data_IF_259231026688
#
_entry.id   IF_259231026688
#
_cell.length_a   1.000
_cell.length_b   1.000
_cell.length_c   1.000
_cell.angle_alpha   90.00
_cell.angle_beta   90.00
_cell.angle_gamma   90.00
#
_symmetry.space_group_name_H-M   'P 1'
#
loop_
_entity.id
_entity.type
_entity.pdbx_description
1 polymer ?
#
# COMPACT_ATOMS: atom_id res chain seq x y z
N UNK A 1 1.92 -22.84 10.97
CA UNK A 1 2.76 -22.24 10.03
C UNK A 1 3.13 -20.87 10.17
N UNK A 2 4.21 -20.49 10.60
CA UNK A 2 4.60 -18.92 9.89
C UNK A 2 4.22 -18.65 8.84
N UNK A 3 3.10 -17.59 8.81
CA UNK A 3 2.54 -16.93 7.73
C UNK A 3 4.53 -16.67 6.29
N UNK A 4 4.90 -16.49 5.23
CA UNK A 4 5.72 -16.02 4.81
C UNK A 4 5.21 -15.40 3.59
N UNK A 5 5.88 -14.42 3.08
CA UNK A 5 5.82 -13.93 2.00
C UNK A 5 5.80 -15.11 0.73
N UNK A 6 5.29 -15.07 -0.04
CA UNK A 6 4.81 -15.88 -1.51
C UNK A 6 5.79 -15.11 -2.66
N UNK A 7 7.00 -15.72 -2.91
CA UNK A 7 7.15 -15.52 -3.83
C UNK A 7 6.81 -14.54 -5.34
N UNK A 8 5.60 -15.45 -5.25
CA UNK A 8 4.66 -14.83 -6.43
C UNK A 8 4.29 -13.49 -6.44
N UNK A 9 4.30 -12.68 -5.32
CA UNK A 9 4.18 -11.52 -4.76
C UNK A 9 5.32 -10.20 -5.31
N UNK A 10 6.79 -11.41 -5.68
CA UNK A 10 8.13 -10.39 -5.76
C UNK A 10 8.37 -10.64 -6.97
N UNK A 11 8.89 -9.01 -7.48
CA UNK A 11 9.79 -9.20 -8.76
C UNK A 11 10.85 -8.24 -8.01
N UNK A 12 12.07 -8.61 -9.01
CA UNK A 12 13.24 -8.14 -9.27
C UNK A 12 13.27 -6.80 -9.85
N UNK A 13 13.42 -5.56 -10.00
CA UNK A 13 13.35 -4.39 -11.27
C UNK A 13 14.84 -4.22 -11.78
N UNK A 14 15.66 -4.36 -10.97
CA UNK A 14 17.20 -4.82 -11.74
C UNK A 14 17.96 -5.48 -11.45
N UNK A 15 19.13 -5.38 -11.71
CA UNK A 15 20.45 -6.85 -11.70
C UNK A 15 21.13 -6.77 -10.15
N UNK A 16 20.99 -5.08 -9.76
CA UNK A 16 22.56 -4.50 -8.32
C UNK A 16 22.42 -5.69 -7.77
N UNK A 17 23.66 -6.12 -7.24
CA UNK A 17 24.47 -6.74 -5.93
C UNK A 17 23.75 -6.21 -4.94
N UNK A 18 23.60 -6.40 -4.17
CA UNK A 18 22.92 -6.71 -2.60
C UNK A 18 23.83 -5.57 -2.03
N UNK A 19 23.50 -4.93 -1.31
CA UNK A 19 25.23 -3.91 -0.34
C UNK A 19 25.42 -4.74 1.19
N UNK A 20 25.66 -4.23 2.11
CA UNK A 20 25.81 -4.61 3.43
C UNK A 20 24.88 -3.15 4.45
N UNK A 21 24.94 -2.44 3.31
CA UNK A 21 24.25 -1.26 4.06
C UNK A 21 22.39 -1.62 4.44
N UNK A 22 21.63 -0.59 5.04
CA UNK A 22 20.24 -0.78 5.44
C UNK A 22 19.43 -1.18 4.31
N UNK A 23 17.84 -1.54 4.63
CA UNK A 23 17.33 -1.54 3.46
C UNK A 23 16.26 -1.13 3.46
N UNK A 24 15.85 -0.25 2.37
CA UNK A 24 15.08 0.87 2.41
C UNK A 24 13.67 0.43 1.53
N UNK A 25 12.38 0.68 2.11
CA UNK A 25 11.00 0.38 1.55
C UNK A 25 10.34 1.56 1.09
N UNK A 26 10.92 2.04 -0.06
CA UNK A 26 10.24 3.16 -0.89
C UNK A 26 8.71 2.96 -1.22
N UNK A 27 7.82 3.65 -0.17
CA UNK A 27 6.45 3.38 -0.22
C UNK A 27 6.00 4.40 -0.81
N UNK A 28 5.00 4.11 -1.65
CA UNK A 28 4.20 4.87 -2.69
C UNK A 28 2.63 4.94 -2.42
N UNK A 29 1.94 3.73 -3.03
CA UNK A 29 0.69 3.06 -3.01
C UNK A 29 -0.07 2.39 -1.70
N UNK A 30 1.05 1.62 -0.59
CA UNK A 30 0.27 0.95 0.39
C UNK A 30 0.86 1.73 1.83
N UNK A 31 0.29 3.11 1.41
CA UNK A 31 0.88 3.27 2.76
C UNK A 31 0.33 3.27 4.45
N UNK A 32 0.27 2.06 4.74
CA UNK A 32 0.34 1.42 6.19
C UNK A 32 1.25 0.62 6.52
N UNK A 33 1.06 0.69 7.80
CA UNK A 33 2.46 -0.30 8.42
C UNK A 33 2.02 -1.54 8.36
N UNK A 34 0.63 -1.53 9.20
CA UNK A 34 0.13 -3.12 9.25
C UNK A 34 -0.35 -3.75 7.95
N UNK A 35 -0.49 -4.77 7.46
CA UNK A 35 -0.70 -5.78 6.71
C UNK A 35 -0.20 -5.28 5.23
N UNK A 36 0.87 -4.64 5.34
CA UNK A 36 1.77 -4.44 3.75
C UNK A 36 3.07 -5.38 3.76
N UNK A 37 2.58 -6.26 2.47
CA UNK A 37 3.74 -7.65 2.19
C UNK A 37 4.96 -6.67 1.75
N UNK A 38 5.04 -5.33 1.14
CA UNK A 38 6.10 -4.86 0.88
C UNK A 38 7.15 -4.64 1.74
N UNK A 39 6.14 -4.28 3.32
CA UNK A 39 6.98 -3.81 4.27
C UNK A 39 7.50 -4.69 5.08
N UNK A 40 6.49 -6.02 5.35
CA UNK A 40 7.29 -7.25 5.64
C UNK A 40 8.44 -7.99 5.24
N UNK A 41 8.47 -7.88 3.63
CA UNK A 41 9.67 -8.39 3.25
C UNK A 41 10.49 -7.04 3.23
N UNK A 42 10.62 -5.79 3.05
CA UNK A 42 11.62 -5.25 3.87
C UNK A 42 12.05 -5.75 4.88
N UNK A 43 11.27 -6.02 5.82
CA UNK A 43 11.63 -6.06 6.99
C UNK A 43 12.42 -7.66 7.20
N UNK A 44 11.93 -8.74 6.38
CA UNK A 44 12.53 -9.95 6.39
C UNK A 44 13.99 -9.99 5.64
N UNK A 45 14.24 -9.05 4.84
CA UNK A 45 15.45 -8.86 4.76
C UNK A 45 16.86 -8.12 5.47
N UNK A 46 16.26 -7.27 5.96
CA UNK A 46 16.63 -6.53 7.03
C UNK A 46 17.20 -7.27 7.61
N UNK A 47 15.95 -7.90 8.90
CA UNK A 47 16.44 -8.73 9.60
C UNK A 47 17.75 -9.68 9.42
N UNK A 48 17.64 -10.73 8.25
CA UNK A 48 18.25 -11.17 7.73
C UNK A 48 19.92 -10.88 7.31
N UNK A 49 20.05 -9.53 6.88
CA UNK A 49 20.83 -9.03 7.19
C UNK A 49 21.39 -8.28 7.99
N UNK A 50 20.85 -8.62 9.17
CA UNK A 50 21.11 -8.11 10.72
C UNK A 50 21.29 -6.11 10.25
N UNK A 51 20.92 -5.57 9.49
CA UNK A 51 20.89 -4.42 8.70
C UNK A 51 19.55 -3.27 9.69
N UNK A 52 19.72 -1.98 9.82
CA UNK A 52 18.96 -1.20 9.81
C UNK A 52 17.90 -1.37 9.12
N UNK A 53 16.29 -1.27 8.98
CA UNK A 53 15.18 -1.03 8.28
C UNK A 53 14.56 0.64 8.24
N UNK A 54 14.63 1.12 6.92
CA UNK A 54 13.65 2.19 7.04
C UNK A 54 13.08 2.40 5.37
N UNK A 55 11.94 3.31 6.06
CA UNK A 55 11.08 3.88 5.48
C UNK A 55 10.78 4.89 4.66
N UNK A 56 10.97 4.97 3.68
CA UNK A 56 11.04 6.64 2.57
C UNK A 56 9.77 6.76 1.53
N UNK A 57 9.07 8.29 1.60
CA UNK A 57 8.02 8.39 1.14
C UNK A 57 8.60 9.51 0.09
N UNK A 58 8.63 9.48 -0.83
CA UNK A 58 9.25 10.92 -1.85
C UNK A 58 7.90 11.37 -2.23
N UNK A 59 7.48 12.98 -1.90
CA UNK A 59 6.35 13.45 -2.39
C UNK A 59 6.99 14.61 -3.31
N UNK A 60 5.93 14.08 -4.56
CA UNK A 60 6.44 14.64 -5.57
C UNK A 60 4.98 16.08 -5.67
N UNK A 61 4.76 17.34 -5.65
CA UNK A 61 4.43 18.13 -5.37
C UNK A 61 3.54 18.69 -6.95
N UNK A 62 3.78 17.85 -7.83
CA UNK A 62 3.67 18.04 -8.99
C UNK A 62 2.42 16.92 -9.79
N UNK A 63 2.16 16.00 -8.93
CA UNK A 63 1.61 14.89 -9.07
C UNK A 63 0.26 15.74 -9.47
N UNK A 64 -0.51 14.78 -10.65
CA UNK A 64 -1.31 15.17 -11.88
C UNK A 64 -2.67 15.28 -10.61
N UNK A 65 -3.38 15.98 -10.68
CA UNK A 65 -4.84 16.17 -9.79
C UNK A 65 -4.64 16.41 -8.12
N UNK A 66 -3.73 16.41 -7.77
CA UNK A 66 -3.19 17.45 -6.58
C UNK A 66 -4.45 18.59 -5.82
N UNK A 67 -5.12 17.97 -5.36
CA UNK A 67 -5.92 18.67 -4.55
C UNK A 67 -5.92 19.20 -3.33
N UNK A 68 -6.50 19.73 -2.63
CA UNK A 68 -5.91 20.18 -1.43
C UNK A 68 -6.94 18.83 -0.49
N UNK A 69 -7.96 18.14 -1.17
CA UNK A 69 -8.68 17.60 -0.07
C UNK A 69 -7.93 16.01 -0.37
N UNK A 70 -6.76 15.45 -1.23
CA UNK A 70 -6.42 14.74 -1.68
C UNK A 70 -4.81 14.48 -0.93
N UNK A 71 -4.10 15.78 -1.24
CA UNK A 71 -2.94 15.70 0.09
C UNK A 71 -3.67 15.90 1.43
N UNK A 72 -4.35 16.28 1.51
CA UNK A 72 -4.56 16.56 3.00
C UNK A 72 -4.47 15.57 3.73
N UNK A 73 -5.52 14.38 3.06
CA UNK A 73 -5.99 12.69 3.47
C UNK A 73 -4.69 11.94 3.32
N UNK A 74 -3.98 12.24 2.27
CA UNK A 74 -2.55 11.25 2.70
C UNK A 74 -1.56 12.01 3.17
N UNK A 75 -1.42 12.76 3.71
CA UNK A 75 -0.11 13.31 4.50
C UNK A 75 -0.78 12.88 5.90
N UNK A 76 -1.96 13.15 6.53
CA UNK A 76 -2.48 12.90 7.43
C UNK A 76 -2.46 11.55 8.06
N UNK A 77 -2.62 11.03 7.05
CA UNK A 77 -2.50 9.23 6.92
C UNK A 77 -1.29 9.01 7.03
N UNK A 78 -0.43 9.01 6.35
CA UNK A 78 1.01 9.42 6.90
C UNK A 78 1.49 9.58 7.82
N UNK A 79 1.91 10.34 8.56
CA UNK A 79 1.31 10.65 9.77
C UNK A 79 1.55 9.84 11.16
N UNK A 80 -0.15 9.23 10.45
CA UNK A 80 -0.52 8.27 11.70
C UNK A 80 0.42 6.76 11.44
N UNK A 81 0.93 6.76 10.22
CA UNK A 81 1.62 5.44 9.64
C UNK A 81 3.24 5.80 10.15
N UNK A 82 3.87 6.82 10.05
CA UNK A 82 4.83 7.42 10.47
C UNK A 82 5.39 6.94 11.97
N UNK A 83 4.04 7.29 12.79
CA UNK A 83 4.12 6.93 14.49
C UNK A 83 4.42 5.93 14.51
N UNK A 84 3.27 4.75 13.56
CA UNK A 84 3.10 3.69 14.18
C UNK A 84 4.22 2.45 13.42
N UNK A 85 5.31 3.17 12.53
CA UNK A 85 6.39 2.43 12.22
C UNK A 85 7.60 2.80 13.36
N UNK A 86 7.70 4.39 13.97
CA UNK A 86 8.69 5.08 15.16
C UNK A 86 8.63 4.29 16.24
N UNK A 87 7.33 3.96 16.90
CA UNK A 87 7.22 3.06 17.60
C UNK A 87 7.46 1.61 17.95
N UNK A 88 7.55 0.91 16.16
CA UNK A 88 8.10 -0.07 15.53
C UNK A 88 9.99 -0.63 15.78
N UNK A 89 10.68 1.30 16.11
CA UNK A 89 11.66 0.92 15.60
C UNK A 89 12.47 1.17 14.35
N UNK A 90 11.40 1.47 13.23
CA UNK A 90 11.70 1.51 11.90
C UNK A 90 11.44 3.35 12.11
N UNK A 91 12.46 4.02 11.17
CA UNK A 91 12.74 5.29 10.72
C UNK A 91 11.81 5.56 9.48
N UNK A 92 11.41 6.73 9.41
CA UNK A 92 10.34 7.23 8.67
C UNK A 92 11.13 8.42 8.00
N UNK A 93 11.16 8.30 7.13
CA UNK A 93 11.51 9.46 5.91
C UNK A 93 10.28 10.12 5.07
N UNK A 94 10.08 11.58 4.66
CA UNK A 94 9.07 12.34 3.67
C UNK A 94 10.16 12.78 3.34
N UNK A 95 10.62 13.18 2.15
CA UNK A 95 11.22 13.67 1.15
C UNK A 95 10.34 14.22 -0.08
N UNK A 96 10.99 15.05 -0.60
CA UNK A 96 10.55 16.22 -1.41
C UNK A 96 11.40 15.90 -3.34
N UNK A 97 10.44 16.23 -4.57
CA UNK A 97 10.80 16.00 -5.00
C UNK A 97 10.30 15.06 -6.32
N UNK A 98 10.88 15.15 -7.15
CA UNK A 98 11.42 13.90 -8.38
C UNK A 98 11.86 12.73 -8.27
N UNK A 99 10.64 11.35 -7.80
CA UNK A 99 10.65 10.06 -7.05
C UNK A 99 11.92 8.83 -7.30
N UNK A 100 12.55 9.14 -9.02
CA UNK A 100 13.49 8.23 -9.12
C UNK A 100 14.55 9.22 -8.26
N UNK A 101 14.96 10.11 -8.66
CA UNK A 101 16.12 10.94 -8.38
C UNK A 101 16.43 11.56 -6.83
N UNK A 102 15.09 11.53 -6.06
CA UNK A 102 15.59 11.99 -4.98
C UNK A 102 15.31 10.18 -3.97
N UNK A 103 15.02 9.79 -5.17
CA UNK A 103 15.47 8.28 -4.39
C UNK A 103 16.59 7.85 -4.40
N UNK A 104 17.45 7.98 -5.05
CA UNK A 104 18.53 7.38 -5.53
C UNK A 104 19.83 8.36 -4.96
N UNK A 105 19.43 9.56 -4.91
CA UNK A 105 19.76 10.36 -4.30
C UNK A 105 20.39 10.23 -2.53
N UNK A 106 19.08 9.61 -2.05
CA UNK A 106 19.01 9.32 -0.08
C UNK A 106 19.87 8.20 -0.11
N UNK A 107 19.30 7.08 -0.62
CA UNK A 107 19.98 5.58 -1.11
C UNK A 107 21.24 5.79 -1.29
N UNK A 108 21.89 6.16 -1.97
CA UNK A 108 23.67 7.20 -2.11
C UNK A 108 23.82 7.59 -0.91
N UNK A 109 23.04 8.51 -0.28
CA UNK A 109 23.89 9.26 1.11
C UNK A 109 23.55 8.11 2.66
N UNK A 110 22.97 7.57 2.52
CA UNK A 110 23.12 6.44 3.50
C UNK A 110 23.34 5.13 3.17
N UNK A 111 24.16 5.11 1.90
CA UNK A 111 24.59 3.81 1.57
C UNK A 111 23.77 2.27 1.36
N UNK A 112 22.64 2.68 0.86
CA UNK A 112 21.21 1.40 1.11
C UNK A 112 22.31 0.18 0.25
N UNK A 113 22.13 -0.60 1.09
CA UNK A 113 22.19 -2.64 0.79
C UNK A 113 20.81 -2.80 -0.31
N UNK A 114 19.86 -2.48 -0.20
CA UNK A 114 18.43 -2.73 -1.32
C UNK A 114 17.07 -1.97 -0.54
N UNK A 115 16.64 -1.46 -2.07
CA UNK A 115 15.18 -1.15 -1.82
C UNK A 115 14.41 -1.83 -1.94
N UNK A 116 13.35 -1.89 -1.57
CA UNK A 116 11.86 -2.45 -1.88
C UNK A 116 10.66 -1.57 -2.07
N UNK A 117 9.75 -1.78 -3.23
CA UNK A 117 8.53 -0.80 -3.57
C UNK A 117 7.55 -1.56 -3.15
N UNK A 118 6.39 -0.97 -3.38
CA UNK A 118 5.03 -1.55 -3.97
C UNK A 118 4.73 -1.80 -5.56
N UNK A 119 3.89 -1.89 -5.40
CA UNK A 119 3.17 -2.05 -6.76
C UNK A 119 2.10 -1.54 -7.16
N UNK A 120 2.23 -0.47 -8.62
CA UNK A 120 1.20 -0.25 -9.03
C UNK A 120 1.45 0.23 -10.81
N UNK A 121 0.21 -0.39 -10.76
CA UNK A 121 0.40 -0.66 -12.59
C UNK A 121 0.31 1.14 -13.35
N UNK A 122 0.31 1.93 -12.47
CA UNK A 122 -0.12 3.72 -13.54
C UNK A 122 0.92 3.88 -14.27
N UNK A 123 1.31 4.18 -15.82
CA UNK A 123 1.79 4.71 -16.16
C UNK A 123 2.70 5.53 -15.89
N UNK A 124 2.70 6.56 -14.75
CA UNK A 124 3.89 7.43 -14.13
C UNK A 124 4.39 6.59 -13.30
N UNK A 125 3.99 5.75 -12.34
CA UNK A 125 4.54 5.11 -11.54
C UNK A 125 5.44 4.03 -11.96
N UNK A 126 5.02 3.25 -13.03
CA UNK A 126 5.64 2.37 -13.85
C UNK A 126 7.32 2.83 -14.36
N UNK A 127 6.73 4.37 -15.16
CA UNK A 127 8.08 5.27 -15.64
C UNK A 127 9.00 5.27 -14.41
N UNK A 128 8.22 5.56 -13.56
CA UNK A 128 9.53 5.76 -12.05
C UNK A 128 10.40 4.80 -11.72
N UNK A 129 9.17 3.49 -11.31
CA UNK A 129 10.09 2.04 -11.08
C UNK A 129 11.54 1.96 -12.07
N UNK A 130 11.24 2.40 -13.48
CA UNK A 130 11.99 2.11 -14.27
C UNK A 130 12.95 2.63 -13.86
N UNK A 131 13.23 4.22 -14.39
CA UNK A 131 13.81 5.29 -13.69
C UNK A 131 14.83 5.16 -12.67
N UNK A 132 14.12 4.44 -11.42
CA UNK A 132 14.71 4.08 -10.15
C UNK A 132 15.63 3.03 -10.32
N UNK A 133 14.91 1.51 -11.19
CA UNK A 133 16.06 0.75 -11.36
C UNK A 133 17.31 0.90 -12.29
N UNK A 134 17.40 1.86 -12.78
CA UNK A 134 18.26 2.60 -13.84
C UNK A 134 19.46 2.93 -12.86
N UNK A 135 19.20 4.25 -12.19
CA UNK A 135 19.90 4.65 -11.20
C UNK A 135 20.68 4.04 -10.01
N UNK A 136 19.73 3.41 -9.33
CA UNK A 136 19.75 2.70 -7.89
C UNK A 136 21.18 2.08 -7.95
N UNK A 137 21.74 2.56 -6.87
CA UNK A 137 23.27 1.35 -6.81
C UNK A 137 23.31 0.48 -5.92
N UNK A 138 22.15 -0.33 -5.66
CA UNK A 138 21.71 -1.84 -5.21
C UNK A 138 20.31 -2.10 -5.59
N UNK A 139 20.54 -3.19 -5.33
CA UNK A 139 19.24 -4.24 -6.16
C UNK A 139 17.43 -3.26 -5.89
N UNK A 140 16.95 -3.23 -6.36
CA UNK A 140 15.43 -2.88 -6.35
C UNK A 140 14.23 -3.93 -6.65
N UNK A 141 13.53 -4.32 -5.53
CA UNK A 141 12.15 -5.06 -5.34
C UNK A 141 10.76 -4.94 -5.57
N UNK A 142 9.86 -4.97 -6.46
CA UNK A 142 8.74 -4.72 -6.16
C UNK A 142 8.19 -5.64 -5.57
N UNK A 143 7.23 -6.00 -4.80
CA UNK A 143 6.12 -6.20 -4.29
C UNK A 143 5.13 -6.08 -4.47
N UNK A 144 4.21 -6.97 -4.62
CA UNK A 144 2.30 -6.85 -5.10
C UNK A 144 1.99 -6.78 -3.47
N UNK A 145 1.96 -5.58 -3.20
CA UNK A 145 1.21 -5.81 -1.94
C UNK A 145 -0.52 -5.06 -1.61
N UNK A 146 -0.70 -4.83 -2.20
CA UNK A 146 -1.80 -4.08 -2.97
C UNK A 146 -3.12 -5.42 -3.23
N UNK A 147 -2.78 -5.85 -4.24
CA UNK A 147 -3.22 -7.04 -4.81
C UNK A 147 -4.09 -9.13 -3.78
N UNK A 148 -4.62 -8.99 -3.55
CA UNK A 148 -4.77 -10.72 -2.72
C UNK A 148 -3.82 -10.88 -3.37
N UNK A 149 -4.25 -11.61 -4.78
CA UNK A 149 -3.76 -12.16 -6.10
C UNK A 149 -2.70 -11.01 -6.48
N UNK A 150 -1.07 -11.54 -6.83
CA UNK A 150 -0.22 -10.64 -7.32
C UNK A 150 -0.66 -10.18 -9.06
N UNK A 151 -0.77 -9.31 -9.20
CA UNK A 151 -1.35 -8.82 -10.45
C UNK A 151 -0.51 -9.82 -11.62
N UNK A 152 0.47 -9.86 -11.59
CA UNK A 152 1.48 -10.51 -13.03
C UNK A 152 1.14 -12.49 -12.75
N UNK A 153 0.51 -13.00 -11.65
CA UNK A 153 0.73 -13.98 -11.23
C UNK A 153 -1.07 -14.15 -11.77
N UNK A 154 -1.76 -13.09 -11.60
CA UNK A 154 -3.41 -13.36 -11.30
C UNK A 154 -3.59 -13.76 -13.79
N UNK A 155 -3.18 -13.32 -13.93
CA UNK A 155 -2.96 -13.17 -15.52
C UNK A 155 -1.67 -12.62 -16.31
N UNK A 156 -1.26 -13.07 -17.21
CA UNK A 156 -0.11 -12.85 -17.83
C UNK A 156 -0.48 -11.63 -19.43
N UNK A 157 -1.75 -11.52 -19.54
CA UNK A 157 -2.67 -10.61 -20.07
C UNK A 157 -3.35 -9.53 -19.48
N UNK A 158 -3.66 -8.67 -20.12
CA UNK A 158 -5.16 -8.01 -19.97
C UNK A 158 -6.52 -9.14 -20.16
N UNK A 159 -7.26 -8.68 -19.03
CA UNK A 159 -8.51 -10.06 -19.21
C UNK A 159 -9.55 -9.07 -19.56
N UNK A 160 -10.27 -9.73 -21.03
CA UNK A 160 -11.61 -8.83 -21.40
C UNK A 160 -12.33 -8.35 -20.48
N UNK A 161 -12.97 -8.86 -18.91
CA UNK A 161 -13.54 -8.76 -17.95
C UNK A 161 -13.87 -9.39 -16.85
N UNK A 162 -14.76 -9.51 -15.71
CA UNK A 162 -14.85 -10.13 -14.95
C UNK A 162 -15.13 -11.38 -15.07
N UNK A 163 -15.49 -11.89 -15.77
CA UNK A 163 -15.93 -13.13 -16.18
C UNK A 163 -14.79 -14.28 -16.45
N UNK A 164 -14.02 -13.19 -17.29
CA UNK A 164 -12.29 -14.03 -17.85
C UNK A 164 -11.30 -14.39 -16.39
N UNK A 165 -11.72 -12.97 -15.65
CA UNK A 165 -10.50 -13.00 -14.89
C UNK A 165 -10.78 -13.93 -13.54
N UNK A 166 -12.00 -13.90 -12.92
CA UNK A 166 -12.78 -14.24 -11.87
C UNK A 166 -12.26 -15.95 -11.85
N UNK A 167 -12.54 -17.25 -12.72
CA UNK A 167 -11.73 -18.35 -12.10
C UNK A 167 -10.33 -18.31 -12.15
N UNK A 168 -9.50 -17.36 -12.97
CA UNK A 168 -8.40 -17.72 -12.02
C UNK A 168 -8.05 -17.24 -10.58
N UNK A 169 -8.52 -15.91 -10.41
CA UNK A 169 -8.86 -15.34 -9.31
C UNK A 169 -8.92 -16.55 -8.04
N UNK A 170 -10.30 -17.02 -8.21
CA UNK A 170 -10.93 -18.10 -7.27
C UNK A 170 -9.88 -19.29 -7.42
N UNK A 171 -9.54 -19.81 -8.05
CA UNK A 171 -8.06 -20.57 -8.19
C UNK A 171 -7.08 -20.51 -7.44
N UNK A 172 -6.90 -18.91 -7.31
CA UNK A 172 -5.36 -18.77 -6.71
C UNK A 172 -5.82 -18.17 -5.22
N UNK A 173 -6.82 -17.57 -4.84
CA UNK A 173 -7.80 -17.46 -3.68
C UNK A 173 -6.81 -18.41 -2.44
N UNK A 174 -7.06 -19.62 -2.30
CA UNK A 174 -6.50 -20.22 -1.81
C UNK A 174 -5.42 -20.34 -0.94
N UNK A 175 -4.61 -20.26 -1.87
CA UNK A 175 -2.91 -19.37 -1.53
C UNK A 175 -2.88 -18.04 -1.16
N UNK A 176 -3.39 -17.54 -1.87
CA UNK A 176 -2.74 -15.94 -1.44
C UNK A 176 -3.94 -15.43 -0.08
N UNK A 177 -4.84 -15.50 -0.24
CA UNK A 177 -5.98 -15.33 0.70
C UNK A 177 -5.57 -15.70 1.89
N UNK A 178 -4.52 -15.12 2.65
CA UNK A 178 -3.94 -15.95 3.94
C UNK A 178 -3.94 -14.80 4.82
N UNK A 179 -3.87 -14.97 6.02
CA UNK A 179 -3.59 -13.85 7.37
C UNK A 179 -2.00 -13.18 6.86
N UNK A 180 -1.71 -12.29 7.88
CA UNK A 180 -0.39 -11.59 7.83
C UNK A 180 0.45 -11.64 8.85
N UNK A 181 1.39 -11.91 8.61
CA UNK A 181 2.45 -12.15 9.68
C UNK A 181 2.65 -10.63 10.15
N UNK A 182 2.68 -10.37 11.92
CA UNK A 182 2.65 -9.14 12.29
C UNK A 182 4.50 -8.44 12.11
N UNK A 183 3.96 -7.42 11.84
CA UNK A 183 5.12 -6.22 12.30
C UNK A 183 6.12 -6.19 13.36
N UNK A 184 7.44 -6.57 13.35
CA UNK A 184 8.32 -6.71 14.57
C UNK A 184 8.69 -5.56 15.02
N UNK A 185 9.11 -5.59 16.02
CA UNK A 185 9.79 -4.20 16.66
C UNK A 185 11.17 -4.60 15.96
N UNK A 186 11.80 -3.42 15.36
CA UNK A 186 12.87 -3.89 14.29
C UNK A 186 14.01 -3.94 15.67
N UNK A 187 14.91 -4.67 15.50
CA UNK A 187 16.11 -4.69 16.27
C UNK A 187 17.17 -3.88 15.99
N UNK A 188 17.64 -3.09 15.16
CA UNK A 188 18.91 -2.63 14.50
C UNK A 188 18.48 -1.08 14.04
N UNK A 189 18.69 -0.31 15.21
CA UNK A 189 18.28 1.23 15.58
C UNK A 189 19.06 1.97 14.35
N UNK A 190 18.58 3.19 13.65
CA UNK A 190 19.25 4.20 12.94
C UNK A 190 20.09 4.92 14.00
N UNK A 191 21.47 4.78 13.37
CA UNK A 191 21.99 5.70 15.23
C UNK A 191 22.05 7.30 14.97
N UNK A 192 21.59 7.94 13.34
CA UNK A 192 21.52 9.45 13.57
C UNK A 192 19.90 9.70 14.13
N UNK A 193 20.17 11.30 14.54
CA UNK A 193 19.58 11.80 15.06
C UNK A 193 18.40 12.08 13.95
N UNK A 194 16.95 12.34 14.15
CA UNK A 194 16.23 13.00 12.72
C UNK A 194 14.99 13.66 13.77
N UNK A 195 15.08 15.38 12.51
CA UNK A 195 14.27 16.13 13.05
C UNK A 195 12.99 15.27 13.00
N UNK A 196 12.11 15.54 13.44
CA UNK A 196 10.22 15.39 13.41
C UNK A 196 9.57 16.22 12.41
N UNK A 197 8.71 15.22 11.80
CA UNK A 197 8.49 15.22 10.20
C UNK A 197 6.98 16.74 10.64
N UNK A 198 6.93 17.64 10.12
CA UNK A 198 6.42 18.22 9.55
C UNK A 198 4.81 18.47 8.38
N UNK A 199 4.49 17.31 8.67
CA UNK A 199 3.45 16.97 7.53
C UNK A 199 2.51 17.97 7.38
N UNK A 200 2.14 19.18 7.89
CA UNK A 200 1.11 20.28 7.82
C UNK A 200 1.97 21.44 7.17
N UNK A 201 3.34 21.06 7.25
CA UNK A 201 4.29 22.34 6.81
C UNK A 201 4.60 22.02 4.97
N UNK A 202 4.56 20.57 5.14
CA UNK A 202 5.03 19.74 4.17
C UNK A 202 3.60 20.34 2.97
N UNK A 203 2.21 19.97 3.70
CA UNK A 203 1.00 20.43 2.53
C UNK A 203 1.18 21.68 2.33
N UNK A 204 1.77 22.50 3.24
CA UNK A 204 1.77 24.00 2.80
C UNK A 204 2.76 24.44 1.78
N UNK A 205 4.11 23.15 1.65
CA UNK A 205 4.67 23.50 0.52
C UNK A 205 4.13 22.99 -0.53
N UNK A 206 3.67 21.95 -0.61
CA UNK A 206 3.42 21.54 -1.66
C UNK A 206 2.14 22.27 -1.93
N UNK A 207 1.33 23.09 -1.77
CA UNK A 207 0.42 24.29 -2.58
C UNK A 207 -0.39 23.20 -3.25
N UNK A 208 -1.22 22.23 -3.26
CA UNK A 208 -2.01 21.67 -3.98
C UNK A 208 -3.62 23.15 -4.22
N UNK A 209 -3.79 22.14 -5.31
CA UNK A 209 -4.91 23.13 -5.44
C UNK A 209 -5.97 23.53 -4.54
N UNK A 210 -6.33 24.62 -3.85
CA UNK A 210 -7.38 25.02 -3.24
C UNK A 210 -8.56 24.36 -3.91
N UNK A 211 -8.79 24.71 -5.02
CA UNK A 211 -10.34 24.47 -5.86
C UNK A 211 -11.45 23.56 -5.17
N UNK A 212 -10.81 22.08 -4.47
CA UNK A 212 -11.34 21.13 -3.78
C UNK A 212 -10.48 21.20 -2.52
N UNK A 213 -11.13 21.70 -1.44
CA UNK A 213 -11.02 21.80 -0.03
C UNK A 213 -11.42 20.47 1.00
N UNK A 214 -11.07 20.51 1.58
CA UNK A 214 -10.89 19.02 2.43
C UNK A 214 -12.14 19.01 3.00
N UNK A 215 -12.25 17.92 3.30
CA UNK A 215 -13.93 17.22 4.31
C UNK A 215 -13.60 16.33 5.35
N UNK A 216 -14.25 17.07 6.57
CA UNK A 216 -14.30 16.48 8.19
C UNK A 216 -14.26 14.86 8.14
N UNK A 217 -14.88 14.38 7.21
CA UNK A 217 -15.34 13.04 7.10
C UNK A 217 -15.21 12.74 5.59
N UNK A 218 -14.33 11.47 5.44
CA UNK A 218 -13.65 10.39 5.80
C UNK A 218 -12.50 11.09 6.54
N UNK A 219 -12.12 10.62 8.32
CA UNK A 219 -10.98 10.80 8.28
C UNK A 219 -9.64 9.83 7.65
N UNK A 220 -9.01 10.29 7.42
CA UNK A 220 -7.34 9.74 6.94
C UNK A 220 -6.76 9.06 8.30
N UNK A 221 -6.00 7.67 7.46
CA UNK A 221 -5.43 6.60 8.23
C UNK A 221 -5.92 5.15 8.37
N UNK A 222 -5.26 4.66 9.04
CA UNK A 222 -5.63 3.20 9.47
C UNK A 222 -6.16 2.91 9.87
N UNK A 223 -6.44 3.58 11.27
CA UNK A 223 -7.20 3.73 12.51
C UNK A 223 -8.49 3.81 12.06
N UNK A 224 -8.85 4.77 11.59
CA UNK A 224 -9.92 4.73 10.90
C UNK A 224 -10.60 4.46 9.40
N UNK A 225 -10.31 3.84 8.93
CA UNK A 225 -9.99 2.97 7.87
C UNK A 225 -10.65 1.47 8.28
N UNK A 226 -10.45 1.14 9.75
CA UNK A 226 -10.44 -0.18 10.16
C UNK A 226 -11.38 0.34 11.03
N UNK A 227 -11.91 0.90 11.40
CA UNK A 227 -13.11 1.83 12.10
C UNK A 227 -14.15 1.71 11.65
N UNK A 228 -14.14 1.84 10.58
CA UNK A 228 -15.17 2.52 9.05
C UNK A 228 -15.27 0.86 8.59
N UNK A 229 -14.36 -0.14 8.40
CA UNK A 229 -14.80 -1.55 8.52
C UNK A 229 -15.77 -2.19 9.15
N UNK A 230 -15.24 -2.10 10.67
CA UNK A 230 -15.96 -2.81 11.76
C UNK A 230 -17.37 -2.13 11.91
N UNK A 231 -17.44 -0.97 11.49
CA UNK A 231 -18.49 -0.46 11.36
C UNK A 231 -19.55 -0.88 9.91
N UNK A 232 -18.95 -1.15 9.06
CA UNK A 232 -19.24 -1.96 7.96
C UNK A 232 -19.72 -3.05 7.66
N UNK A 233 -19.01 -3.87 8.47
CA UNK A 233 -19.15 -5.46 9.10
C UNK A 233 -20.23 -5.54 9.84
N UNK A 234 -20.61 -4.69 10.95
CA UNK A 234 -21.46 -4.81 11.79
C UNK A 234 -23.23 -4.34 11.24
N UNK A 235 -23.32 -3.62 10.43
CA UNK A 235 -24.27 -2.81 10.24
C UNK A 235 -24.89 -2.88 9.25
N UNK A 236 -24.07 -2.72 8.15
CA UNK A 236 -24.19 -2.33 6.30
C UNK A 236 -23.92 -3.67 5.58
N UNK A 237 -22.99 -4.37 5.41
CA UNK A 237 -22.68 -5.84 5.35
C UNK A 237 -23.72 -6.85 4.94
N UNK A 238 -24.82 -7.02 5.42
CA UNK A 238 -26.11 -8.16 5.81
C UNK A 238 -26.64 -7.51 4.47
N UNK A 239 -27.25 -6.23 4.40
CA UNK A 239 -27.80 -5.64 3.03
C UNK A 239 -27.18 -5.29 1.80
N UNK A 240 -25.57 -5.31 1.78
CA UNK A 240 -24.83 -4.60 0.35
C UNK A 240 -25.46 -5.34 -0.21
N UNK A 241 -25.81 -6.58 -0.77
CA UNK A 241 -26.61 -7.34 -2.34
C UNK A 241 -27.35 -6.54 -2.93
N UNK A 242 -28.33 -5.99 -1.55
CA UNK A 242 -29.62 -5.43 -1.91
C UNK A 242 -29.30 -3.88 -2.28
N UNK A 243 -28.77 -3.47 -1.44
CA UNK A 243 -28.68 -2.06 -0.71
C UNK A 243 -27.48 -0.97 -1.86
N UNK A 244 -26.41 -1.66 -2.57
CA UNK A 244 -25.31 -1.27 -3.05
C UNK A 244 -25.66 -0.29 -4.01
N UNK A 245 -26.87 -0.53 -4.76
CA UNK A 245 -27.29 0.28 -6.29
C UNK A 245 -28.65 1.20 -5.73
N UNK A 246 -28.79 1.47 -4.28
CA UNK A 246 -29.50 2.77 -4.34
C UNK A 246 -29.01 3.40 -3.57
N UNK A 247 -28.29 4.66 -4.14
CA UNK A 247 -27.87 6.14 -3.75
C UNK A 247 -28.20 6.63 -2.45
N UNK A 248 -29.72 6.00 -2.60
CA UNK A 248 -30.89 7.14 -1.29
C UNK A 248 -30.45 5.77 0.26
N UNK A 249 -29.86 4.55 -0.16
CA UNK A 249 -29.42 4.16 1.32
C UNK A 249 -27.77 3.96 1.50
N UNK A 250 -27.50 3.80 2.77
CA UNK A 250 -26.21 3.72 2.99
C UNK A 250 -25.04 2.47 2.95
N UNK A 251 -25.66 1.97 1.73
CA UNK A 251 -25.54 0.51 1.80
C UNK A 251 -23.72 -0.08 1.23
N UNK A 252 -23.14 0.97 0.61
CA UNK A 252 -21.87 0.76 0.55
C UNK A 252 -21.09 1.02 1.71
N UNK A 253 -19.61 0.31 1.65
CA UNK A 253 -18.38 0.40 2.14
C UNK A 253 -18.02 1.59 2.80
N UNK A 254 -17.90 2.22 1.64
CA UNK A 254 -16.95 3.76 2.06
C UNK A 254 -15.41 3.51 2.53
N UNK A 255 -15.07 2.51 1.87
CA UNK A 255 -13.90 2.05 1.92
C UNK A 255 -12.63 2.47 0.83
N UNK A 256 -13.14 3.21 0.16
CA UNK A 256 -12.21 3.12 -1.38
C UNK A 256 -11.48 4.43 -1.01
N UNK A 257 -11.11 5.59 -0.18
CA UNK A 257 -10.61 6.77 0.03
C UNK A 257 -9.32 5.60 0.68
N UNK A 258 -9.97 4.79 1.80
CA UNK A 258 -8.68 4.20 2.23
C UNK A 258 -7.82 3.24 1.56
N UNK A 259 -8.57 2.39 0.61
CA UNK A 259 -8.48 1.18 -0.50
C UNK A 259 -7.04 2.40 -1.47
N UNK A 260 -7.50 3.39 -2.46
CA UNK A 260 -6.66 4.26 -3.00
C UNK A 260 -5.57 4.49 -2.55
N UNK A 261 -5.40 5.24 -1.10
CA UNK A 261 -4.08 5.97 -0.72
C UNK A 261 -3.35 4.68 0.19
N UNK A 262 -4.07 3.16 0.02
CA UNK A 262 -3.79 2.27 0.84
C UNK A 262 -3.17 2.08 2.31
N UNK A 263 -4.42 2.84 2.81
CA UNK A 263 -4.33 3.07 4.34
C UNK A 263 -4.71 1.94 5.72
N UNK A 264 -5.52 1.04 4.20
CA UNK A 264 -6.37 -0.45 4.69
C UNK A 264 -5.72 -1.31 3.50
N UNK A 265 -5.21 -2.59 4.03
CA UNK A 265 -5.10 -3.84 3.03
C UNK A 265 -6.48 -4.38 2.29
N UNK A 266 -6.77 -4.13 1.16
CA UNK A 266 -7.72 -4.63 0.59
C UNK A 266 -7.96 -6.65 1.00
N UNK A 267 -6.90 -6.90 1.21
CA UNK A 267 -6.81 -8.48 1.57
C UNK A 267 -7.11 -8.79 3.33
N UNK A 268 -6.86 -7.65 3.96
CA UNK A 268 -7.29 -7.59 5.31
C UNK A 268 -8.85 -7.45 5.24
N UNK A 269 -9.58 -7.11 4.53
CA UNK A 269 -10.81 -6.51 4.23
C UNK A 269 -11.57 -7.70 4.05
N UNK A 270 -11.23 -8.20 2.75
CA UNK A 270 -11.38 -9.38 2.57
C UNK A 270 -11.43 -11.14 3.80
N UNK A 271 -10.60 -11.08 4.29
CA UNK A 271 -10.23 -11.64 5.45
C UNK A 271 -11.61 -11.66 6.35
N UNK A 272 -11.86 -10.36 6.88
CA UNK A 272 -12.68 -9.88 7.87
C UNK A 272 -14.62 -10.44 7.39
N UNK A 273 -14.70 -10.16 5.93
CA UNK A 273 -15.84 -9.90 5.32
C UNK A 273 -16.06 -11.39 5.21
N UNK A 274 -14.84 -12.84 5.09
CA UNK A 274 -15.02 -14.22 5.07
C UNK A 274 -15.30 -14.46 6.32
N UNK A 275 -14.73 -13.54 7.34
CA UNK A 275 -15.42 -13.98 8.60
C UNK A 275 -16.63 -13.70 8.91
N UNK A 276 -17.36 -12.95 8.55
CA UNK A 276 -18.60 -12.20 8.64
C UNK A 276 -19.57 -13.32 8.83
N UNK A 277 -20.39 -13.00 10.01
CA UNK A 277 -21.98 -14.20 10.24
C UNK A 277 -22.92 -13.39 9.40
N UNK A 278 -22.87 -12.94 7.80
CA UNK A 278 -24.11 -12.43 7.13
C UNK A 278 -24.58 -13.37 6.26
N UNK A 279 -25.25 -13.18 5.42
CA UNK A 279 -25.76 -13.63 4.44
C UNK A 279 -24.64 -13.88 2.92
N UNK A 280 -24.88 -15.06 2.66
CA UNK A 280 -23.57 -15.73 1.57
C UNK A 280 -24.00 -14.83 0.26
N UNK A 281 -25.35 -14.49 0.30
CA UNK A 281 -25.12 -13.31 -1.10
C UNK A 281 -24.72 -11.94 -1.02
N UNK A 282 -24.87 -11.75 0.24
CA UNK A 282 -23.99 -10.06 0.17
C UNK A 282 -22.68 -9.93 0.56
N UNK A 283 -22.32 -11.31 1.19
CA UNK A 283 -20.68 -11.60 0.98
C UNK A 283 -20.34 -11.95 -0.33
N UNK A 284 -20.61 -12.64 -1.01
CA UNK A 284 -20.27 -12.94 -2.15
C UNK A 284 -19.74 -11.56 -2.90
N UNK A 285 -21.46 -10.72 -3.44
CA UNK A 285 -21.66 -9.72 -3.78
C UNK A 285 -20.41 -8.83 -3.42
N UNK A 286 -19.84 -8.71 -2.09
CA UNK A 286 -18.92 -7.53 -1.88
C UNK A 286 -17.65 -8.25 -1.95
N UNK A 287 -17.68 -9.02 -2.23
CA UNK A 287 -15.64 -10.30 -2.10
C UNK A 287 -15.67 -10.13 -4.10
N UNK A 288 -16.82 -10.36 -4.92
CA UNK A 288 -16.76 -9.57 -5.96
C UNK A 288 -16.30 -8.58 -6.40
N UNK A 289 -16.53 -7.37 -5.77
CA UNK A 289 -16.53 -5.72 -6.10
C UNK A 289 -15.00 -5.56 -5.43
N UNK A 290 -14.66 -6.29 -4.03
CA UNK A 290 -13.14 -5.53 -3.57
C UNK A 290 -11.99 -6.53 -3.85
N UNK A 291 -12.44 -8.02 -4.85
CA UNK A 291 -11.25 -8.52 -5.34
C UNK A 291 -11.42 -8.65 -6.62
N UNK A 292 -12.48 -9.55 -7.22
CA UNK A 292 -12.07 -9.38 -8.77
C UNK A 292 -12.41 -8.01 -9.84
N UNK A 293 -13.16 -7.55 -9.42
CA UNK A 293 -13.81 -6.04 -10.10
C UNK A 293 -12.47 -5.12 -10.23
N UNK A 294 -11.88 -5.03 -8.75
CA UNK A 294 -10.52 -4.06 -8.20
C UNK A 294 -9.48 -4.56 -8.74
N UNK A 295 -8.97 -5.98 -8.92
CA UNK A 295 -7.96 -6.64 -9.36
C UNK A 295 -8.25 -6.93 -10.95
N UNK A 296 -8.86 -6.55 -11.17
CA UNK A 296 -9.31 -6.87 -13.08
C UNK A 296 -9.04 -4.97 -13.60
N UNK A 297 -9.31 -4.08 -12.49
CA UNK A 297 -8.50 -3.00 -13.21
C UNK A 297 -7.05 -2.60 -12.68
N UNK A 298 -6.25 -3.32 -11.90
CA UNK A 298 -5.08 -3.18 -12.01
C UNK A 298 -4.53 -4.03 -13.30
N UNK A 299 -5.06 -5.27 -13.92
CA UNK A 299 -4.81 -6.16 -14.22
C UNK A 299 -4.97 -5.39 -15.78
N UNK A 300 -5.63 -4.14 -16.05
CA UNK A 300 -6.02 -3.70 -17.51
C UNK A 300 -5.10 -2.43 -17.79
N UNK A 301 -4.18 -1.84 -16.44
CA UNK A 301 -3.45 -1.01 -16.24
C UNK A 301 -1.91 -1.24 -16.93
#
# INVERSE_FOLDING_TARGET
>A
MEVRLDPQRLRALNRASRGTGPVLYWMSRDQRAEDNWALLFAQEMALDGKVPLGVVFVMDSTFPGATRRSFGFLLRGLAETAFTLENKGIRFWLLEGTPPETLDAFARKVGAGAVVTDFDPLRVKRAWKEKAASLLPCPLFEVDAHNVVPCWAASEKAEYGAYTLRPRITRLLPRFLTDFPALQKHPSPWEEAHAPIDFEAALLRAAPSPEVGEVAEPKPGTKAGMALLGEFLRHRLDSYAVDRNDPNRKGVSGLSPYLHFGQVSPQRVALEVSKAAVSEESRKAFLEELIVRRELSDNFC
#
